data_IF_019478611066
#
_entry.id   IF_019478611066
#
_cell.length_a   1.000
_cell.length_b   1.000
_cell.length_c   1.000
_cell.angle_alpha   90.00
_cell.angle_beta   90.00
_cell.angle_gamma   90.00
#
_symmetry.space_group_name_H-M   'P 1'
#
loop_
_entity.id
_entity.type
_entity.pdbx_description
1 polymer ?
#
# COMPACT_ATOMS: atom_id res chain seq x y z
N UNK A 1 -4.97 -8.49 62.98
CA UNK A 1 -4.62 -9.65 64.11
C UNK A 1 -5.24 -10.99 63.28
N UNK A 2 -4.76 -12.56 63.22
CA UNK A 2 -3.64 -13.41 63.61
C UNK A 2 -2.79 -13.41 62.82
N UNK A 3 -1.69 -13.92 63.31
CA UNK A 3 -0.33 -14.91 62.65
C UNK A 3 -0.32 -16.32 63.08
N UNK A 4 -0.51 -17.10 62.51
CA UNK A 4 0.69 -18.36 62.39
C UNK A 4 0.00 -19.73 61.45
N UNK A 5 1.09 -20.25 60.42
CA UNK A 5 2.48 -20.70 60.70
C UNK A 5 3.13 -21.96 59.62
N UNK A 6 4.11 -21.42 59.22
CA UNK A 6 4.10 -22.12 58.25
C UNK A 6 4.72 -23.93 58.80
N UNK A 7 4.74 -24.59 57.92
CA UNK A 7 5.43 -26.19 57.26
C UNK A 7 4.58 -26.99 56.44
N UNK A 8 5.62 -27.34 55.51
CA UNK A 8 5.12 -28.78 54.73
C UNK A 8 5.65 -28.81 53.43
N UNK A 9 6.54 -30.01 52.84
CA UNK A 9 7.22 -29.98 51.56
C UNK A 9 6.16 -30.99 50.55
N UNK A 10 6.33 -30.70 49.52
CA UNK A 10 6.27 -31.72 48.50
C UNK A 10 4.82 -32.41 48.18
N UNK A 11 4.95 -33.26 46.67
CA UNK A 11 3.64 -32.98 45.55
C UNK A 11 2.90 -33.86 44.98
N UNK A 12 1.82 -33.46 44.97
CA UNK A 12 0.84 -34.56 44.67
C UNK A 12 -0.53 -34.55 43.95
N UNK A 13 -0.79 -34.65 42.65
CA UNK A 13 -2.32 -34.02 41.86
C UNK A 13 -3.16 -34.20 42.86
N UNK A 14 -3.95 -33.42 42.87
CA UNK A 14 -5.68 -33.68 43.50
C UNK A 14 -6.74 -32.85 42.55
N UNK A 15 -7.19 -33.44 41.49
CA UNK A 15 -8.47 -33.15 40.87
C UNK A 15 -9.71 -32.68 42.20
N UNK A 16 -9.77 -31.55 42.41
CA UNK A 16 -11.39 -31.73 43.40
C UNK A 16 -12.41 -31.95 42.35
N UNK A 17 -13.50 -33.04 42.18
CA UNK A 17 -14.71 -33.45 41.93
C UNK A 17 -15.54 -32.08 43.30
N UNK A 18 -16.05 -31.52 43.19
CA UNK A 18 -16.84 -30.53 43.86
C UNK A 18 -17.89 -31.04 43.39
N UNK A 19 -19.05 -31.86 43.87
CA UNK A 19 -20.50 -32.55 43.83
C UNK A 19 -21.28 -31.20 44.24
N UNK A 20 -22.10 -30.24 43.26
CA UNK A 20 -23.47 -30.35 43.36
C UNK A 20 -24.70 -30.24 42.46
N UNK A 21 -25.58 -30.65 43.17
CA UNK A 21 -26.85 -31.51 42.35
C UNK A 21 -27.77 -30.47 41.54
N UNK A 22 -28.40 -31.05 40.27
CA UNK A 22 -29.28 -30.98 39.82
C UNK A 22 -29.61 -29.49 37.89
N UNK A 23 -30.29 -30.55 37.63
CA UNK A 23 -30.68 -29.80 36.56
C UNK A 23 -30.25 -30.22 34.75
N UNK A 24 -30.94 -31.05 34.31
CA UNK A 24 -30.89 -31.33 32.64
C UNK A 24 -30.12 -31.62 31.67
N UNK A 25 -29.72 -32.98 31.39
CA UNK A 25 -28.94 -33.53 30.14
C UNK A 25 -29.27 -32.46 29.05
N UNK A 26 -28.22 -31.55 28.15
CA UNK A 26 -28.21 -31.39 27.46
C UNK A 26 -26.37 -32.45 26.54
N UNK A 27 -27.33 -32.87 25.54
CA UNK A 27 -26.31 -33.98 24.86
C UNK A 27 -24.80 -32.70 24.69
N UNK A 28 -24.05 -33.07 25.04
CA UNK A 28 -22.51 -32.27 24.64
C UNK A 28 -21.92 -33.49 23.92
N UNK A 29 -22.07 -33.40 22.71
CA UNK A 29 -21.22 -34.24 21.77
C UNK A 29 -19.87 -33.68 21.84
N UNK A 30 -19.02 -34.68 22.38
CA UNK A 30 -17.74 -34.22 22.46
C UNK A 30 -17.25 -34.54 20.52
N UNK A 31 -16.32 -33.45 20.20
CA UNK A 31 -16.12 -33.79 19.17
C UNK A 31 -14.63 -34.13 18.79
N UNK A 32 -14.72 -35.79 18.56
CA UNK A 32 -13.78 -36.73 18.40
C UNK A 32 -13.82 -36.20 16.89
N UNK A 33 -12.51 -35.51 16.57
CA UNK A 33 -12.10 -34.94 15.38
C UNK A 33 -10.50 -34.70 15.80
N UNK A 34 -9.88 -36.08 15.99
CA UNK A 34 -8.23 -35.88 15.75
C UNK A 34 -7.95 -34.99 14.25
N UNK A 35 -8.23 -33.73 13.89
CA UNK A 35 -7.29 -33.48 12.83
C UNK A 35 -5.94 -33.49 12.82
N UNK A 36 -5.85 -34.67 11.61
CA UNK A 36 -4.66 -35.22 10.66
C UNK A 36 -4.37 -33.67 10.59
N UNK A 37 -2.78 -33.51 10.76
CA UNK A 37 -2.83 -32.29 10.56
C UNK A 37 -1.65 -32.71 9.28
N UNK A 38 -2.17 -32.05 7.91
CA UNK A 38 -2.02 -32.37 6.87
C UNK A 38 -0.46 -31.35 6.52
N UNK A 39 0.42 -32.20 6.00
CA UNK A 39 1.63 -31.49 6.08
C UNK A 39 1.63 -30.33 5.03
N UNK A 40 2.61 -29.44 5.52
CA UNK A 40 2.74 -28.42 4.59
C UNK A 40 2.94 -28.65 2.98
N UNK A 41 1.77 -27.84 2.55
CA UNK A 41 2.45 -28.43 0.83
C UNK A 41 2.99 -27.51 0.12
N UNK A 42 4.39 -28.39 0.01
CA UNK A 42 5.31 -28.27 -1.03
C UNK A 42 4.75 -27.17 -1.94
N UNK A 43 5.14 -26.01 -2.05
CA UNK A 43 4.44 -25.38 -3.98
C UNK A 43 5.44 -26.34 -4.37
N UNK A 44 4.60 -27.01 -5.73
CA UNK A 44 4.88 -27.54 -7.28
C UNK A 44 6.13 -26.90 -7.77
N UNK A 45 6.93 -27.27 -7.95
CA UNK A 45 7.68 -26.52 -9.05
C UNK A 45 7.49 -26.77 -10.44
N UNK A 46 7.34 -25.29 -10.95
CA UNK A 46 7.41 -25.01 -12.21
C UNK A 46 8.26 -25.67 -13.10
N UNK A 47 7.41 -26.11 -14.43
CA UNK A 47 9.21 -27.23 -15.31
C UNK A 47 9.97 -25.71 -15.91
N UNK A 48 10.85 -25.13 -14.92
CA UNK A 48 12.08 -24.41 -16.08
C UNK A 48 13.08 -25.01 -15.76
N UNK A 49 14.12 -25.05 -16.48
CA UNK A 49 15.46 -25.19 -16.20
C UNK A 49 15.70 -23.94 -15.13
N UNK A 50 17.09 -24.34 -13.96
CA UNK A 50 17.40 -23.91 -13.03
C UNK A 50 17.69 -22.45 -13.50
N UNK A 51 18.13 -22.53 -15.13
CA UNK A 51 18.89 -20.87 -15.75
C UNK A 51 17.65 -20.46 -16.07
N UNK A 52 16.27 -20.86 -16.74
CA UNK A 52 15.65 -19.79 -17.03
C UNK A 52 14.53 -19.54 -15.52
N UNK A 53 14.80 -19.89 -14.72
CA UNK A 53 14.26 -18.93 -13.62
C UNK A 53 15.54 -18.11 -12.65
N UNK A 54 16.34 -18.48 -13.39
CA UNK A 54 17.41 -17.45 -12.79
C UNK A 54 17.49 -15.67 -13.53
N UNK A 55 17.26 -16.03 -14.41
CA UNK A 55 17.32 -15.39 -15.79
C UNK A 55 15.86 -14.47 -15.23
N UNK A 56 14.63 -15.25 -15.62
CA UNK A 56 13.57 -14.71 -15.16
C UNK A 56 13.52 -13.49 -13.87
N UNK A 57 14.13 -14.27 -12.98
CA UNK A 57 14.88 -12.98 -11.37
C UNK A 57 15.66 -12.45 -12.13
N UNK A 58 16.66 -12.21 -12.63
CA UNK A 58 17.27 -11.15 -13.14
C UNK A 58 16.78 -10.24 -13.66
N UNK A 59 16.24 -10.77 -14.90
CA UNK A 59 15.22 -9.49 -15.30
C UNK A 59 14.18 -8.36 -14.76
N UNK A 60 13.56 -9.62 -13.77
CA UNK A 60 12.58 -8.63 -12.92
C UNK A 60 13.21 -7.72 -12.22
N UNK A 61 14.55 -8.30 -11.54
CA UNK A 61 15.39 -7.27 -10.76
C UNK A 61 15.69 -6.13 -11.34
N UNK A 62 16.24 -6.34 -12.48
CA UNK A 62 16.53 -4.56 -13.24
C UNK A 62 15.42 -4.19 -13.84
N UNK A 63 14.14 -4.48 -14.07
CA UNK A 63 13.06 -4.15 -14.77
C UNK A 63 12.29 -3.38 -13.43
N UNK A 64 12.64 -3.97 -11.78
CA UNK A 64 12.23 -3.21 -10.61
C UNK A 64 12.92 -1.97 -10.52
N UNK A 65 14.35 -2.07 -10.54
CA UNK A 65 14.89 -1.07 -10.39
C UNK A 65 14.82 0.15 -11.63
N UNK A 66 14.52 0.16 -12.45
CA UNK A 66 14.42 0.86 -13.66
C UNK A 66 13.10 1.74 -13.56
N UNK A 67 12.11 1.16 -13.09
CA UNK A 67 10.77 1.07 -12.31
C UNK A 67 10.62 2.27 -11.01
N UNK A 68 11.29 1.87 -10.14
CA UNK A 68 11.75 2.52 -9.16
C UNK A 68 12.30 3.42 -8.56
N UNK A 69 13.46 3.60 -9.31
CA UNK A 69 14.80 4.09 -8.81
C UNK A 69 15.01 5.46 -10.18
N UNK A 70 14.48 5.18 -11.38
CA UNK A 70 14.12 5.84 -12.44
C UNK A 70 15.51 5.47 -13.78
N UNK A 71 15.96 6.35 -14.28
CA UNK A 71 16.84 6.40 -15.31
C UNK A 71 18.19 5.77 -14.99
N UNK A 72 18.98 4.66 -15.08
CA UNK A 72 20.09 4.61 -14.59
C UNK A 72 21.00 3.85 -15.35
N UNK A 73 22.34 4.55 -15.07
CA UNK A 73 23.13 3.55 -15.99
C UNK A 73 23.58 2.10 -16.09
N UNK A 74 23.81 1.52 -16.92
CA UNK A 74 24.02 0.29 -17.17
C UNK A 74 24.77 -0.43 -16.07
N UNK A 75 26.32 0.49 -15.66
CA UNK A 75 27.09 0.31 -14.96
C UNK A 75 26.54 0.47 -13.13
N UNK A 76 25.90 1.26 -13.27
CA UNK A 76 25.09 1.30 -11.97
C UNK A 76 24.27 0.56 -11.82
N UNK A 77 23.49 -0.08 -12.74
CA UNK A 77 22.60 -1.22 -12.83
C UNK A 77 23.39 -2.72 -12.07
N UNK A 78 24.61 -3.03 -12.81
CA UNK A 78 25.63 -3.78 -12.35
C UNK A 78 25.87 -3.53 -10.62
N UNK A 79 26.44 -2.48 -10.40
CA UNK A 79 26.76 -2.30 -9.12
C UNK A 79 25.70 -2.47 -8.34
N UNK A 80 24.41 -2.09 -8.50
CA UNK A 80 23.18 -2.47 -7.54
C UNK A 80 22.55 -3.70 -7.32
N UNK A 81 22.36 -4.56 -8.61
CA UNK A 81 22.11 -5.89 -8.57
C UNK A 81 23.34 -6.95 -8.46
N UNK A 82 24.37 -6.52 -8.27
CA UNK A 82 25.60 -7.25 -7.91
C UNK A 82 25.77 -8.15 -9.37
N UNK A 83 24.98 -8.06 -10.71
CA UNK A 83 25.52 -8.52 -11.79
C UNK A 83 27.09 -8.70 -12.65
N UNK A 84 27.27 -9.55 -13.57
CA UNK A 84 28.11 -8.92 -14.38
C UNK A 84 27.92 -7.97 -15.53
N UNK A 85 28.70 -7.00 -15.61
CA UNK A 85 28.56 -5.85 -17.06
C UNK A 85 27.65 -6.49 -18.43
N UNK A 86 28.39 -7.71 -18.73
CA UNK A 86 27.71 -8.51 -19.90
C UNK A 86 26.35 -9.21 -19.73
N UNK A 87 25.77 -9.44 -18.78
CA UNK A 87 24.76 -10.14 -17.98
C UNK A 87 24.01 -8.79 -18.57
N UNK A 88 23.98 -7.93 -17.53
CA UNK A 88 23.07 -6.63 -17.47
C UNK A 88 22.78 -6.03 -18.96
N UNK A 89 23.71 -5.93 -19.75
CA UNK A 89 23.64 -5.65 -21.05
C UNK A 89 22.77 -6.49 -21.94
N UNK A 90 22.87 -7.83 -21.73
CA UNK A 90 21.78 -9.05 -22.15
C UNK A 90 20.16 -8.46 -21.99
N UNK A 91 20.55 -8.25 -20.47
CA UNK A 91 18.75 -8.61 -20.01
C UNK A 91 18.08 -7.21 -20.44
N UNK A 92 19.00 -5.83 -20.20
CA UNK A 92 18.47 -4.64 -20.77
C UNK A 92 17.83 -4.62 -22.53
N UNK A 93 18.84 -5.33 -23.09
CA UNK A 93 18.58 -5.27 -24.35
C UNK A 93 17.21 -6.07 -24.85
N UNK A 94 16.99 -7.34 -24.13
CA UNK A 94 15.78 -8.16 -23.90
C UNK A 94 14.77 -7.27 -23.13
N UNK A 95 15.05 -6.37 -22.01
CA UNK A 95 13.73 -5.34 -21.89
C UNK A 95 13.64 -4.57 -22.85
N UNK A 96 14.38 -3.99 -24.21
CA UNK A 96 14.57 -2.86 -24.98
C UNK A 96 13.55 -3.82 -25.98
N UNK A 97 13.38 -4.95 -26.42
CA UNK A 97 13.09 -6.28 -27.67
C UNK A 97 11.86 -6.34 -26.79
N UNK A 98 11.09 -6.33 -25.75
CA UNK A 98 10.05 -6.59 -24.82
C UNK A 98 9.06 -5.20 -25.14
N UNK A 99 9.55 -3.96 -25.28
CA UNK A 99 9.16 -2.85 -25.43
C UNK A 99 9.11 -2.08 -23.72
N UNK A 100 9.62 -2.47 -22.48
CA UNK A 100 9.50 -2.37 -21.03
C UNK A 100 10.80 -1.57 -21.12
N UNK A 101 11.85 -1.20 -21.93
CA UNK A 101 12.75 -0.42 -21.26
C UNK A 101 13.24 0.79 -22.49
N UNK A 102 13.88 1.61 -22.27
CA UNK A 102 13.95 2.33 -23.73
C UNK A 102 15.41 2.94 -23.18
N UNK A 103 16.30 3.35 -24.88
CA UNK A 103 17.89 4.08 -24.42
C UNK A 103 17.30 5.54 -24.56
N UNK A 104 17.28 6.78 -24.07
CA UNK A 104 16.69 7.76 -24.00
C UNK A 104 17.84 8.52 -24.74
N UNK A 105 17.23 9.07 -26.41
CA UNK A 105 18.26 10.01 -26.82
C UNK A 105 18.28 11.16 -26.24
N UNK A 106 19.89 11.37 -25.97
CA UNK A 106 20.37 12.65 -25.79
C UNK A 106 19.94 14.03 -26.51
N UNK A 107 19.58 14.84 -25.55
CA UNK A 107 18.84 16.07 -26.89
C UNK A 107 20.02 16.67 -26.59
N UNK A 108 20.56 16.47 -27.98
CA UNK A 108 22.16 17.66 -27.83
C UNK A 108 21.66 19.45 -27.49
N UNK A 109 21.54 19.50 -26.63
CA UNK A 109 21.73 21.07 -26.36
C UNK A 109 22.15 21.10 -24.93
N UNK A 110 23.44 21.78 -24.51
CA UNK A 110 23.97 23.11 -24.37
C UNK A 110 25.61 23.04 -24.50
N UNK A 111 26.53 23.48 -25.00
CA UNK A 111 28.03 23.53 -25.70
C UNK A 111 28.72 23.71 -24.22
N UNK A 112 28.61 23.17 -23.22
CA UNK A 112 29.82 23.15 -22.68
C UNK A 112 29.88 21.83 -21.69
N UNK A 113 31.49 21.88 -21.74
CA UNK A 113 32.51 20.24 -21.10
C UNK A 113 32.06 19.00 -21.95
N UNK A 114 33.51 18.88 -22.98
CA UNK A 114 34.00 17.53 -23.18
C UNK A 114 34.70 16.63 -21.68
N UNK A 115 33.12 16.12 -21.36
CA UNK A 115 34.03 14.97 -20.20
C UNK A 115 34.69 13.83 -20.98
N UNK A 116 35.94 13.56 -20.69
CA UNK A 116 37.23 12.86 -21.71
C UNK A 116 36.37 11.23 -20.91
N UNK A 117 35.95 10.04 -21.27
CA UNK A 117 35.38 8.87 -20.66
C UNK A 117 33.71 8.67 -21.41
N UNK A 118 33.40 8.06 -22.23
CA UNK A 118 32.31 7.64 -23.07
C UNK A 118 30.95 7.25 -21.97
N UNK A 119 30.11 8.57 -21.73
CA UNK A 119 29.75 8.62 -20.53
C UNK A 119 28.32 7.18 -20.65
N UNK A 120 27.69 6.90 -19.23
CA UNK A 120 27.03 5.44 -19.79
C UNK A 120 25.91 5.75 -20.47
N UNK A 121 25.15 5.26 -21.25
CA UNK A 121 23.90 5.59 -21.82
C UNK A 121 22.62 4.84 -20.51
N UNK A 122 21.73 5.99 -20.29
CA UNK A 122 21.32 5.61 -19.01
C UNK A 122 19.76 4.75 -19.35
N UNK A 123 19.64 3.74 -19.29
CA UNK A 123 18.31 3.10 -19.52
C UNK A 123 17.72 3.65 -18.57
N UNK A 124 16.37 3.69 -19.39
CA UNK A 124 14.63 3.91 -18.74
C UNK A 124 13.75 2.40 -18.91
N UNK A 125 12.54 3.13 -18.24
CA UNK A 125 11.41 2.34 -18.42
C UNK A 125 10.72 2.88 -19.55
N UNK A 126 9.87 1.87 -20.32
CA UNK A 126 9.33 2.68 -21.18
C UNK A 126 8.63 3.35 -20.85
N UNK A 127 7.34 4.59 -21.70
CA UNK A 127 6.54 5.33 -21.44
C UNK A 127 5.00 5.10 -22.37
N UNK A 128 5.30 3.66 -22.91
CA UNK A 128 4.00 2.93 -23.19
C UNK A 128 3.31 1.90 -22.89
N UNK A 129 3.79 1.62 -21.48
CA UNK A 129 3.50 0.90 -20.90
C UNK A 129 2.42 1.64 -19.83
N UNK A 130 1.11 1.06 -19.35
CA UNK A 130 0.01 1.80 -18.46
C UNK A 130 -0.99 0.64 -17.63
N UNK A 131 -0.72 1.46 -16.45
CA UNK A 131 -1.64 0.38 -15.87
C UNK A 131 -3.23 1.58 -15.66
N UNK A 132 -4.04 0.99 -15.30
CA UNK A 132 -5.34 2.02 -14.91
C UNK A 132 -5.35 1.78 -13.38
N UNK A 133 -5.44 3.26 -12.50
CA UNK A 133 -5.61 2.84 -11.27
C UNK A 133 -7.20 3.24 -11.36
N UNK A 134 -7.69 2.45 -10.03
CA UNK A 134 -9.44 2.96 -9.85
C UNK A 134 -9.24 3.29 -8.16
N UNK A 135 -10.21 4.18 -7.69
CA UNK A 135 -9.81 4.79 -6.06
C UNK A 135 -11.55 5.02 -6.48
N UNK A 136 -12.37 3.78 -6.16
CA UNK A 136 -13.98 4.10 -5.74
C UNK A 136 -14.06 4.76 -4.21
N UNK A 137 -14.59 5.98 -4.10
CA UNK A 137 -15.14 7.11 -3.18
C UNK A 137 -16.52 6.93 -2.38
N UNK A 138 -16.39 7.78 -0.99
CA UNK A 138 -17.98 7.54 -0.99
C UNK A 138 -18.98 8.29 -1.74
N UNK A 139 -18.44 9.69 -2.60
CA UNK A 139 -19.04 10.38 -3.18
C UNK A 139 -18.41 10.93 -4.45
N UNK A 140 -17.27 10.35 -4.86
CA UNK A 140 -16.68 10.29 -6.08
C UNK A 140 -15.75 8.68 -6.83
N UNK A 141 -15.41 8.71 -7.82
CA UNK A 141 -14.69 7.95 -8.58
C UNK A 141 -13.79 7.95 -9.02
N UNK A 142 -12.28 7.87 -8.36
CA UNK A 142 -11.31 8.70 -9.82
C UNK A 142 -10.56 7.41 -10.36
N UNK A 143 -10.38 7.43 -11.32
CA UNK A 143 -10.05 7.15 -12.38
C UNK A 143 -8.30 7.17 -13.40
N UNK A 144 -7.02 6.78 -12.69
CA UNK A 144 -6.21 6.98 -12.99
C UNK A 144 -5.37 6.54 -14.64
N UNK A 145 -4.64 7.02 -15.17
CA UNK A 145 -3.85 6.16 -16.17
C UNK A 145 -2.33 6.16 -15.95
N UNK A 146 -1.76 5.45 -15.16
CA UNK A 146 -0.34 5.62 -14.95
C UNK A 146 0.61 4.68 -15.34
N UNK A 147 1.81 5.84 -15.73
CA UNK A 147 2.81 4.84 -16.47
C UNK A 147 3.95 4.02 -15.54
N UNK A 148 4.79 2.73 -15.90
CA UNK A 148 5.72 2.95 -15.53
C UNK A 148 7.01 3.67 -14.67
N UNK A 149 7.42 3.63 -13.56
CA UNK A 149 7.92 4.90 -13.01
C UNK A 149 7.20 5.69 -12.20
N UNK A 150 5.28 4.57 -11.65
CA UNK A 150 4.88 5.63 -10.70
C UNK A 150 4.12 7.01 -11.40
N UNK A 151 4.09 6.95 -12.55
CA UNK A 151 4.01 8.66 -13.75
C UNK A 151 2.35 8.40 -13.73
N UNK A 152 1.70 9.27 -12.98
CA UNK A 152 0.17 9.58 -13.34
C UNK A 152 0.18 10.55 -14.79
N UNK A 153 -0.26 10.18 -15.50
CA UNK A 153 -0.68 10.59 -17.38
C UNK A 153 -1.81 11.57 -16.72
N UNK A 154 -2.89 10.70 -16.81
CA UNK A 154 -4.35 11.55 -16.84
C UNK A 154 -5.38 11.00 -15.81
N UNK A 155 -6.02 11.86 -15.05
CA UNK A 155 -7.14 11.70 -13.93
C UNK A 155 -8.12 11.70 -14.12
N UNK A 156 -9.17 11.14 -14.35
CA UNK A 156 -10.65 11.52 -14.35
C UNK A 156 -11.02 11.27 -13.08
N UNK A 157 -11.68 12.41 -12.74
CA UNK A 157 -12.82 12.24 -11.24
C UNK A 157 -13.84 12.56 -11.17
N UNK A 158 -14.88 11.44 -11.08
CA UNK A 158 -16.34 11.24 -11.78
C UNK A 158 -16.83 11.44 -10.16
N UNK A 159 -17.41 12.77 -9.80
CA UNK A 159 -19.25 12.97 -8.70
C UNK A 159 -19.77 12.14 -8.83
N UNK A 160 -19.87 11.14 -7.49
CA UNK A 160 -21.60 10.39 -7.48
C UNK A 160 -22.19 10.94 -6.61
N UNK A 161 -22.14 11.95 -6.10
CA UNK A 161 -22.58 12.65 -4.97
C UNK A 161 -23.27 11.44 -3.66
N UNK A 162 -23.16 10.37 -3.91
CA UNK A 162 -23.35 9.46 -2.66
C UNK A 162 -22.52 8.21 -2.91
N UNK A 163 -22.99 7.17 -2.06
CA UNK A 163 -21.93 5.91 -2.55
C UNK A 163 -22.69 4.87 -2.98
N UNK A 164 -21.90 4.56 -3.69
CA UNK A 164 -22.63 3.19 -4.94
C UNK A 164 -22.62 1.97 -4.52
N UNK A 165 -23.61 1.19 -5.21
CA UNK A 165 -23.47 0.08 -5.24
C UNK A 165 -22.37 -0.38 -6.02
N UNK A 166 -22.17 -1.69 -5.69
CA UNK A 166 -21.11 -2.09 -6.40
C UNK A 166 -21.06 -2.68 -8.16
N UNK A 167 -22.31 -2.80 -8.19
CA UNK A 167 -22.42 -2.74 -9.50
C UNK A 167 -22.81 -1.69 -10.72
N UNK A 168 -23.13 -0.55 -9.98
CA UNK A 168 -23.12 1.18 -10.34
C UNK A 168 -21.42 1.40 -10.46
N UNK A 169 -20.84 1.21 -9.97
CA UNK A 169 -19.51 1.35 -9.82
C UNK A 169 -18.79 0.67 -10.67
N UNK A 170 -19.17 -0.56 -11.10
CA UNK A 170 -18.79 -1.15 -12.77
C UNK A 170 -18.83 -0.82 -13.86
N UNK A 171 -20.21 -0.45 -13.62
CA UNK A 171 -20.98 -0.23 -14.66
C UNK A 171 -19.97 1.42 -15.37
N UNK A 172 -19.81 2.39 -14.08
CA UNK A 172 -19.06 3.80 -13.97
C UNK A 172 -17.93 3.43 -14.48
N UNK A 173 -17.41 2.35 -13.81
CA UNK A 173 -15.86 2.32 -14.09
C UNK A 173 -15.68 1.86 -15.77
N UNK A 174 -16.38 0.47 -16.27
CA UNK A 174 -16.13 0.34 -16.96
C UNK A 174 -16.25 1.39 -18.09
N UNK A 175 -17.35 2.15 -18.24
CA UNK A 175 -17.54 3.74 -19.10
C UNK A 175 -16.29 3.99 -19.06
N UNK A 176 -15.67 4.65 -18.43
CA UNK A 176 -14.89 5.60 -17.95
C UNK A 176 -13.70 4.90 -18.60
N UNK A 177 -13.25 3.56 -18.46
CA UNK A 177 -12.01 2.81 -19.00
C UNK A 177 -12.40 2.64 -20.39
N UNK A 178 -13.21 2.45 -20.93
CA UNK A 178 -13.56 2.41 -22.73
C UNK A 178 -13.39 3.61 -22.85
N UNK A 179 -14.03 4.87 -22.83
CA UNK A 179 -13.31 5.72 -22.68
C UNK A 179 -11.66 6.62 -22.53
N UNK A 180 -11.20 6.28 -21.75
CA UNK A 180 -9.73 6.22 -21.87
C UNK A 180 -8.87 5.39 -22.65
N UNK A 181 -9.52 3.80 -23.19
CA UNK A 181 -8.98 3.24 -23.68
C UNK A 181 -8.56 3.84 -25.52
N UNK A 182 -10.12 4.07 -25.79
CA UNK A 182 -10.01 5.10 -27.37
C UNK A 182 -9.03 6.49 -27.34
N UNK A 183 -8.72 6.92 -26.56
CA UNK A 183 -7.91 7.94 -26.37
C UNK A 183 -6.47 7.99 -26.20
N UNK A 184 -6.38 6.41 -25.98
CA UNK A 184 -4.56 6.32 -25.80
C UNK A 184 -3.94 6.02 -26.92
N UNK A 185 -2.75 6.33 -27.63
CA UNK A 185 -2.31 5.67 -28.85
C UNK A 185 -2.00 4.42 -28.79
N UNK A 186 -2.07 4.34 -30.30
CA UNK A 186 -2.71 2.55 -30.70
C UNK A 186 -1.12 1.52 -30.30
N UNK A 187 0.01 2.66 -30.23
CA UNK A 187 0.95 1.92 -29.63
C UNK A 187 1.60 2.05 -27.85
N UNK A 188 0.32 2.07 -27.28
CA UNK A 188 0.19 2.05 -26.06
C UNK A 188 -0.54 0.63 -25.65
N UNK A 189 0.07 0.07 -24.30
CA UNK A 189 0.16 -1.44 -24.18
C UNK A 189 -0.70 -0.89 -22.14
N UNK A 190 -2.10 -1.44 -21.82
CA UNK A 190 -2.69 -1.39 -20.83
C UNK A 190 -2.65 -2.89 -20.74
N UNK A 191 -1.58 -3.14 -19.41
CA UNK A 191 -1.27 -4.10 -18.49
C UNK A 191 -2.49 -5.22 -17.76
N UNK A 192 -3.22 -4.01 -17.17
CA UNK A 192 -4.37 -4.18 -16.30
C UNK A 192 -4.92 -3.28 -15.42
N UNK A 193 -6.09 -3.45 -14.47
CA UNK A 193 -6.80 -2.43 -13.56
C UNK A 193 -6.50 -3.01 -11.87
N UNK A 194 -5.91 -1.60 -11.49
CA UNK A 194 -5.72 -1.84 -10.02
C UNK A 194 -6.29 -0.84 -9.24
N UNK A 195 -7.45 -1.55 -8.00
CA UNK A 195 -8.40 -0.56 -7.73
C UNK A 195 -7.95 -0.57 -6.05
N UNK A 196 -7.79 0.73 -5.47
CA UNK A 196 -7.74 0.81 -4.15
C UNK A 196 -8.79 0.78 -3.36
N UNK A 197 -9.34 -0.09 -2.82
CA UNK A 197 -10.65 -0.37 -1.81
C UNK A 197 -10.73 0.21 -0.22
N UNK A 198 -11.41 1.28 -0.04
CA UNK A 198 -11.73 1.49 1.45
C UNK A 198 -11.93 0.37 2.31
N UNK A 199 -11.17 -0.61 2.68
CA UNK A 199 -11.96 -1.53 2.92
C UNK A 199 -11.05 -2.86 3.25
N UNK A 200 -11.78 -4.23 3.54
CA UNK A 200 -11.21 -5.36 3.77
C UNK A 200 -11.07 -6.14 2.78
N UNK A 201 -10.15 -6.87 1.89
CA UNK A 201 -9.99 -7.22 0.30
C UNK A 201 -9.17 -8.64 0.49
N UNK A 202 -9.68 -9.64 0.26
CA UNK A 202 -9.14 -10.43 -0.30
C UNK A 202 -8.01 -10.86 -1.19
N UNK A 203 -6.13 -10.85 -1.32
CA UNK A 203 -5.67 -10.59 -2.09
C UNK A 203 -5.98 -11.48 -3.08
N UNK A 204 -6.69 -13.17 -3.09
CA UNK A 204 -6.38 -14.53 -3.72
C UNK A 204 -7.43 -13.90 -5.09
N UNK A 205 -8.39 -13.53 -4.42
CA UNK A 205 -9.69 -13.39 -5.51
C UNK A 205 -9.72 -12.08 -5.87
N UNK A 206 -9.69 -11.11 -4.98
CA UNK A 206 -9.70 -9.40 -5.19
C UNK A 206 -11.29 -9.41 -4.98
N UNK A 207 -12.12 -9.89 -4.47
CA UNK A 207 -13.57 -9.87 -3.94
C UNK A 207 -13.20 -8.77 -2.44
N UNK A 208 -13.94 -8.31 -2.36
CA UNK A 208 -14.34 -6.98 -1.36
C UNK A 208 -14.99 -7.67 -0.06
N UNK A 209 -14.32 -8.33 0.91
CA UNK A 209 -14.91 -8.77 1.85
C UNK A 209 -15.89 -7.76 3.01
N UNK A 210 -15.28 -6.76 3.03
CA UNK A 210 -16.05 -5.64 3.93
C UNK A 210 -15.79 -4.07 3.43
N UNK A 211 -16.50 -3.09 3.21
CA UNK A 211 -15.98 -1.85 3.15
C UNK A 211 -17.28 -1.28 3.39
N UNK A 212 -17.32 -0.58 4.51
CA UNK A 212 -18.23 -0.04 5.31
C UNK A 212 -19.10 1.28 4.65
N UNK A 213 -17.90 2.21 4.28
CA UNK A 213 -18.05 3.33 3.79
C UNK A 213 -18.99 3.27 2.48
N UNK A 214 -18.62 2.37 1.63
CA UNK A 214 -19.64 1.97 0.28
C UNK A 214 -20.18 0.88 0.47
N UNK A 215 -20.75 0.23 1.55
CA UNK A 215 -21.78 -0.40 1.67
C UNK A 215 -21.93 -1.82 0.94
N UNK A 216 -20.27 -2.28 1.06
CA UNK A 216 -19.44 -3.37 0.05
C UNK A 216 -19.54 -4.41 0.72
N UNK A 217 -20.00 -5.67 0.66
CA UNK A 217 -19.79 -7.01 1.48
C UNK A 217 -20.30 -8.01 0.68
N UNK A 218 -19.01 -8.84 1.04
CA UNK A 218 -18.23 -10.06 -0.02
C UNK A 218 -18.71 -10.14 -1.48
N UNK A 219 -18.33 -8.61 -1.90
CA UNK A 219 -18.39 -8.73 -3.30
C UNK A 219 -17.37 -9.31 -4.28
N UNK A 220 -17.69 -9.94 -5.45
CA UNK A 220 -16.68 -10.27 -6.24
C UNK A 220 -15.80 -8.78 -7.20
N UNK A 221 -15.37 -7.74 -7.07
CA UNK A 221 -15.30 -7.11 -7.32
C UNK A 221 -14.47 -6.82 -8.68
N UNK A 222 -13.48 -8.06 -8.55
CA UNK A 222 -12.39 -8.06 -9.49
C UNK A 222 -12.79 -8.62 -10.51
N UNK A 223 -13.52 -10.00 -10.24
CA UNK A 223 -13.70 -10.53 -11.33
C UNK A 223 -15.04 -9.85 -12.19
N UNK A 224 -16.21 -9.06 -11.50
CA UNK A 224 -17.14 -8.07 -12.53
C UNK A 224 -16.55 -7.40 -13.36
N UNK A 225 -15.23 -6.50 -12.75
CA UNK A 225 -14.77 -5.53 -13.95
C UNK A 225 -13.84 -6.20 -14.70
N UNK A 226 -13.33 -7.33 -14.20
CA UNK A 226 -12.67 -7.82 -15.19
C UNK A 226 -13.70 -8.75 -16.47
N UNK A 227 -14.92 -9.20 -16.45
CA UNK A 227 -15.65 -9.23 -16.96
C UNK A 227 -16.43 -8.49 -18.07
N UNK A 228 -16.20 -7.12 -16.54
CA UNK A 228 -16.64 -5.55 -17.80
C UNK A 228 -16.13 -5.09 -18.66
N UNK A 229 -14.62 -5.29 -18.67
CA UNK A 229 -13.50 -4.56 -19.13
C UNK A 229 -12.59 -5.21 -20.18
N UNK A 230 -12.59 -6.52 -19.37
CA UNK A 230 -12.07 -7.34 -20.53
C UNK A 230 -10.49 -7.40 -20.06
N UNK A 231 -9.81 -6.46 -19.15
CA UNK A 231 -8.82 -6.76 -18.56
C UNK A 231 -8.34 -7.09 -17.01
N UNK A 232 -7.23 -7.74 -17.03
CA UNK A 232 -6.85 -8.08 -15.58
C UNK A 232 -7.15 -7.21 -14.54
N UNK A 233 -7.64 -7.87 -13.60
CA UNK A 233 -8.08 -6.87 -12.37
C UNK A 233 -7.42 -7.36 -11.01
N UNK A 234 -6.57 -6.45 -9.99
CA UNK A 234 -6.35 -6.71 -8.70
C UNK A 234 -6.98 -5.44 -7.80
N UNK A 235 -7.45 -5.93 -6.59
CA UNK A 235 -8.06 -4.79 -5.85
C UNK A 235 -7.62 -5.13 -4.56
N UNK A 236 -6.94 -4.19 -3.98
CA UNK A 236 -6.61 -4.35 -2.64
C UNK A 236 -7.00 -3.23 -2.04
N UNK A 237 -7.06 -3.37 -0.58
CA UNK A 237 -7.04 -2.10 0.41
C UNK A 237 -6.20 -0.62 0.39
N UNK A 238 -6.96 0.13 0.59
CA UNK A 238 -6.57 1.95 -0.45
C UNK A 238 -5.47 1.90 0.75
N UNK A 239 -5.49 1.80 2.10
CA UNK A 239 -4.27 2.17 3.01
C UNK A 239 -2.81 1.35 2.93
N UNK A 240 -2.71 -0.30 2.56
CA UNK A 240 -1.73 -0.89 1.75
C UNK A 240 -1.40 -0.11 0.99
N UNK A 241 -2.16 0.10 -0.23
CA UNK A 241 -1.43 0.67 -1.46
C UNK A 241 -0.93 1.90 -1.15
N UNK A 242 -1.45 2.67 -0.28
CA UNK A 242 -0.95 3.38 0.10
C UNK A 242 0.73 3.64 0.73
N UNK A 243 0.64 2.45 1.65
CA UNK A 243 1.83 2.37 2.28
C UNK A 243 2.95 1.81 1.10
N UNK A 244 2.52 0.97 0.09
CA UNK A 244 3.55 0.47 -1.24
C UNK A 244 3.64 1.52 -2.10
N UNK A 245 3.02 2.34 -2.38
CA UNK A 245 3.70 3.62 -3.06
C UNK A 245 4.29 4.45 -2.17
N UNK A 246 4.42 5.07 -1.04
CA UNK A 246 5.37 5.48 -0.38
C UNK A 246 6.55 5.11 0.03
N UNK A 247 6.59 3.51 0.10
CA UNK A 247 7.42 2.88 0.20
C UNK A 247 8.37 2.37 -1.45
N UNK A 248 7.56 2.20 -2.23
CA UNK A 248 8.08 2.54 -3.36
C UNK A 248 8.95 3.66 -4.16
N UNK A 249 8.07 4.84 -4.39
CA UNK A 249 8.25 6.28 -4.97
C UNK A 249 8.17 7.05 -3.67
N UNK A 250 8.34 6.96 -2.38
CA UNK A 250 7.78 8.18 -2.00
C UNK A 250 8.74 8.76 -0.66
N UNK A 251 8.78 8.84 0.50
CA UNK A 251 10.07 9.31 1.61
C UNK A 251 10.48 7.63 2.12
N UNK A 252 9.58 6.89 1.68
CA UNK A 252 10.41 5.33 2.20
C UNK A 252 11.15 4.90 1.31
N UNK A 253 11.57 4.99 -0.32
CA UNK A 253 11.48 3.99 -1.12
C UNK A 253 13.49 3.96 -0.26
N UNK A 254 13.87 4.49 0.66
CA UNK A 254 15.29 4.18 0.57
C UNK A 254 15.22 3.05 2.13
N UNK A 255 14.19 2.93 3.05
CA UNK A 255 14.61 2.88 4.08
C UNK A 255 13.73 1.19 4.10
N UNK A 256 13.97 0.40 5.33
CA UNK A 256 13.61 -1.05 5.12
C UNK A 256 12.43 -1.13 5.82
N UNK A 257 11.78 -0.73 7.26
CA UNK A 257 10.97 -0.60 7.49
C UNK A 257 9.87 0.36 7.99
N UNK A 258 8.72 0.95 7.66
CA UNK A 258 8.36 2.00 7.21
C UNK A 258 6.48 1.54 7.95
N UNK A 259 6.03 2.44 8.66
CA UNK A 259 4.91 2.36 9.49
C UNK A 259 3.97 3.58 8.34
N UNK A 260 2.89 3.05 7.95
CA UNK A 260 1.82 4.18 7.38
C UNK A 260 0.63 4.11 8.23
N UNK A 261 0.46 5.28 8.26
CA UNK A 261 -0.84 5.15 8.61
C UNK A 261 -1.84 6.73 8.10
N UNK A 262 -2.90 7.11 6.70
CA UNK A 262 -3.61 7.58 6.89
C UNK A 262 -4.93 7.97 7.42
N UNK A 263 -5.36 9.55 7.98
CA UNK A 263 -6.37 10.43 8.07
C UNK A 263 -7.36 10.47 7.29
N UNK A 264 -8.60 9.90 7.07
CA UNK A 264 -9.64 10.51 5.84
C UNK A 264 -10.27 11.05 6.52
N UNK A 265 -11.50 10.91 6.08
CA UNK A 265 -12.94 11.70 6.74
C UNK A 265 -13.06 10.93 8.31
N UNK A 266 -13.53 9.83 8.04
CA UNK A 266 -14.03 9.04 9.41
C UNK A 266 -13.37 7.63 9.70
N UNK A 267 -12.24 7.72 9.02
CA UNK A 267 -11.19 6.21 9.60
C UNK A 267 -9.75 6.82 9.26
N UNK A 268 -8.95 5.91 10.16
CA UNK A 268 -7.96 6.00 10.07
C UNK A 268 -7.48 4.46 9.75
N UNK A 269 -6.92 4.63 8.28
CA UNK A 269 -6.09 3.13 7.37
C UNK A 269 -5.08 3.13 7.72
N UNK A 270 -3.93 1.99 7.91
CA UNK A 270 -2.44 2.08 7.73
C UNK A 270 -1.79 0.85 7.26
N UNK A 271 -0.45 0.46 8.11
CA UNK A 271 0.11 -0.82 7.11
C UNK A 271 1.33 -0.85 7.41
N UNK A 272 2.62 -1.53 7.30
CA UNK A 272 3.39 -2.11 7.76
C UNK A 272 4.27 -2.46 6.78
N UNK A 273 6.15 -2.05 6.86
CA UNK A 273 6.51 -2.81 5.98
C UNK A 273 7.89 -2.82 7.17
N UNK A 274 8.52 -4.02 7.05
CA UNK A 274 9.12 -4.31 7.73
C UNK A 274 10.46 -5.14 7.56
N UNK A 275 11.48 -4.80 7.46
CA UNK A 275 12.63 -5.90 6.61
C UNK A 275 12.67 -5.64 5.59
N UNK A 276 11.76 -4.70 4.35
CA UNK A 276 11.52 -4.67 3.11
C UNK A 276 10.58 -5.30 2.98
N UNK A 277 9.36 -6.43 3.81
CA UNK A 277 8.67 -6.83 3.41
C UNK A 277 7.18 -6.42 3.71
N UNK A 278 6.03 -6.25 3.42
CA UNK A 278 5.03 -5.82 3.35
C UNK A 278 4.24 -6.80 4.86
N UNK A 279 3.59 -6.11 5.97
CA UNK A 279 3.21 -7.36 7.04
C UNK A 279 1.78 -7.49 6.34
N UNK A 280 1.84 -8.72 5.68
CA UNK A 280 0.64 -9.24 5.52
C UNK A 280 -0.60 -9.86 6.13
N UNK A 281 0.04 -10.54 7.21
CA UNK A 281 -0.69 -11.50 8.30
C UNK A 281 -0.90 -12.87 7.56
N UNK A 282 -1.60 -14.15 8.63
CA UNK A 282 -2.30 -15.26 7.71
C UNK A 282 -2.91 -15.12 6.68
N UNK A 283 -4.29 -14.20 6.91
CA UNK A 283 -4.93 -14.37 6.11
C UNK A 283 -5.24 -12.78 5.13
N UNK A 284 -4.09 -12.22 5.26
CA UNK A 284 -4.13 -10.75 4.45
C UNK A 284 -4.57 -9.40 5.47
N UNK A 285 -4.85 -9.69 5.99
CA UNK A 285 -5.78 -8.67 7.28
C UNK A 285 -4.60 -8.01 8.26
N UNK A 286 -3.65 -8.28 8.32
CA UNK A 286 -2.83 -7.66 9.41
C UNK A 286 -2.36 -6.34 8.93
N UNK A 287 -2.06 -5.61 9.56
CA UNK A 287 -2.43 -3.82 9.50
C UNK A 287 -3.31 -2.87 9.51
N UNK A 288 -4.61 -3.31 10.06
CA UNK A 288 -5.48 -2.86 10.43
C UNK A 288 -5.05 -1.87 11.97
N UNK A 289 -4.42 -1.16 11.59
CA UNK A 289 -3.64 0.30 12.54
C UNK A 289 -4.56 1.47 13.37
N UNK A 290 -5.79 1.71 12.64
CA UNK A 290 -6.86 2.39 13.01
C UNK A 290 -7.51 1.63 14.04
N UNK A 291 -7.75 0.18 14.13
CA UNK A 291 -8.80 -0.56 15.31
C UNK A 291 -8.04 -1.07 16.55
N UNK A 292 -6.00 -0.70 16.07
CA UNK A 292 -5.36 -0.66 17.72
C UNK A 292 -6.08 0.07 18.34
N UNK A 293 -6.16 -0.52 19.64
CA UNK A 293 -6.74 0.12 20.91
C UNK A 293 -5.88 0.06 21.89
N UNK A 294 -5.84 1.54 21.91
CA UNK A 294 -5.12 2.49 22.65
C UNK A 294 -5.12 2.79 24.17
N UNK A 295 -6.72 2.57 24.50
CA UNK A 295 -7.35 2.65 25.65
C UNK A 295 -8.38 2.06 26.30
N UNK A 296 -8.75 1.34 27.35
CA UNK A 296 -9.65 0.48 27.98
C UNK A 296 -10.83 1.66 27.91
N UNK A 297 -12.52 1.38 27.60
CA UNK A 297 -13.27 2.48 27.51
C UNK A 297 -12.93 2.71 26.59
N UNK A 298 -13.65 4.44 26.42
CA UNK A 298 -13.44 5.03 25.22
C UNK A 298 -14.22 5.45 24.02
N UNK A 299 -14.58 5.88 23.18
CA UNK A 299 -15.75 6.06 22.30
C UNK A 299 -15.52 4.56 21.18
N UNK A 300 -16.55 4.28 20.33
CA UNK A 300 -16.92 3.46 19.75
C UNK A 300 -16.18 3.72 18.43
N UNK A 301 -15.67 3.29 17.46
CA UNK A 301 -15.20 3.44 16.06
C UNK A 301 -16.08 2.53 15.57
N UNK A 302 -16.11 3.09 13.96
CA UNK A 302 -17.37 2.72 13.33
C UNK A 302 -17.62 1.18 13.04
N UNK A 303 -16.42 0.40 13.29
CA UNK A 303 -16.64 -1.18 13.41
C UNK A 303 -17.22 -1.56 14.69
N UNK A 304 -17.52 -0.47 15.75
CA UNK A 304 -17.97 -1.11 16.88
C UNK A 304 -16.92 -1.01 18.51
N UNK A 305 -15.80 -1.54 17.91
CA UNK A 305 -14.70 -1.18 18.69
C UNK A 305 -14.16 -0.25 19.61
N UNK A 306 -14.20 -0.57 21.11
CA UNK A 306 -14.01 0.45 21.96
C UNK A 306 -12.68 0.98 21.89
N UNK A 307 -12.34 2.17 21.92
CA UNK A 307 -11.25 2.74 22.62
C UNK A 307 -9.92 2.36 21.16
N UNK A 308 -10.15 2.19 19.79
CA UNK A 308 -9.09 2.26 19.17
C UNK A 308 -9.21 3.85 18.61
N UNK A 309 -7.66 3.81 18.08
CA UNK A 309 -7.10 5.10 17.37
C UNK A 309 -7.74 5.86 16.11
N UNK A 310 -8.41 5.19 15.74
CA UNK A 310 -9.88 5.70 14.96
C UNK A 310 -10.73 6.50 15.83
N UNK A 311 -11.62 5.69 16.73
CA UNK A 311 -12.25 6.45 17.70
C UNK A 311 -11.92 7.91 18.41
N UNK A 312 -10.22 7.76 18.76
CA UNK A 312 -9.95 8.52 19.53
C UNK A 312 -9.30 9.96 18.74
N UNK A 313 -9.03 9.52 17.74
CA UNK A 313 -8.56 10.68 16.34
C UNK A 313 -9.09 10.70 15.68
N UNK A 314 -10.28 11.57 15.59
CA UNK A 314 -10.68 11.49 14.03
C UNK A 314 -10.92 12.85 13.96
N UNK A 315 -11.17 13.26 12.68
CA UNK A 315 -11.32 14.73 12.13
C UNK A 315 -12.29 15.58 12.33
N UNK A 316 -13.23 14.63 13.03
CA UNK A 316 -15.09 15.96 13.37
C UNK A 316 -14.38 16.06 14.13
N UNK A 317 -14.16 16.08 15.25
CA UNK A 317 -13.76 16.64 16.73
C UNK A 317 -13.00 17.74 16.44
N UNK A 318 -11.85 17.33 15.42
CA UNK A 318 -10.83 18.57 15.26
C UNK A 318 -11.69 19.70 14.38
N UNK A 319 -12.22 19.31 13.30
CA UNK A 319 -12.58 20.42 12.55
C UNK A 319 -14.00 21.23 13.39
N UNK A 320 -14.58 20.15 14.65
CA UNK A 320 -15.72 20.97 15.03
C UNK A 320 -14.82 22.18 16.12
N UNK A 321 -14.06 21.69 16.81
CA UNK A 321 -13.12 22.28 18.00
C UNK A 321 -12.36 23.59 16.97
N UNK A 322 -12.10 23.82 16.34
CA UNK A 322 -11.56 24.64 15.22
C UNK A 322 -12.73 25.41 14.80
N UNK A 323 -14.30 25.62 15.00
CA UNK A 323 -15.35 25.62 14.41
C UNK A 323 -15.31 26.11 12.67
N UNK A 324 -14.52 25.17 11.86
CA UNK A 324 -14.61 24.65 10.76
C UNK A 324 -15.82 23.81 10.34
N UNK A 325 -16.80 24.36 9.69
CA UNK A 325 -17.25 23.31 8.43
C UNK A 325 -16.73 21.82 7.67
N UNK A 326 -17.46 21.14 8.13
CA UNK A 326 -17.30 19.67 7.65
C UNK A 326 -16.39 19.82 6.11
N UNK A 327 -17.18 20.83 5.15
CA UNK A 327 -16.66 21.14 3.44
C UNK A 327 -15.32 21.63 3.34
N UNK A 328 -14.80 22.64 4.67
CA UNK A 328 -14.03 23.07 4.61
C UNK A 328 -12.87 22.68 4.64
N UNK A 329 -12.72 21.32 5.04
CA UNK A 329 -11.67 20.49 5.10
C UNK A 329 -10.01 21.11 4.64
N UNK A 330 -10.66 21.17 3.50
CA UNK A 330 -9.26 21.50 2.30
C UNK A 330 -8.19 22.75 3.59
N UNK A 331 -8.63 23.54 4.15
CA UNK A 331 -8.56 24.35 4.95
C UNK A 331 -7.98 24.03 6.31
N UNK A 332 -7.80 22.66 6.59
CA UNK A 332 -7.37 22.44 8.02
C UNK A 332 -6.08 23.11 8.17
N UNK A 333 -4.86 22.57 7.57
CA UNK A 333 -3.64 22.67 7.63
C UNK A 333 -3.64 24.49 8.09
N UNK A 334 -4.07 25.43 6.89
CA UNK A 334 -4.04 26.81 6.92
C UNK A 334 -5.10 27.19 8.57
N UNK A 335 -5.60 26.36 8.95
CA UNK A 335 -6.53 26.74 10.38
C UNK A 335 -5.49 26.32 11.62
N UNK A 336 -5.11 25.30 11.09
CA UNK A 336 -3.98 24.58 12.31
C UNK A 336 -2.55 25.66 12.64
N UNK A 337 -2.17 26.77 11.18
CA UNK A 337 -1.27 27.66 11.28
C UNK A 337 -1.76 28.74 12.09
N UNK A 338 -2.92 29.00 12.47
CA UNK A 338 -3.26 30.26 12.91
C UNK A 338 -3.83 30.21 14.23
N UNK A 339 -4.07 31.26 15.15
CA UNK A 339 -4.23 31.83 16.40
C UNK A 339 -5.09 30.81 16.85
N UNK A 340 -4.90 29.35 17.22
CA UNK A 340 -6.20 28.38 18.15
C UNK A 340 -6.52 29.55 19.39
N UNK A 341 -8.04 28.58 19.53
CA UNK A 341 -8.59 28.79 20.76
C UNK A 341 -8.57 27.85 21.72
N UNK A 342 -8.60 28.12 23.26
CA UNK A 342 -8.42 27.19 24.16
C UNK A 342 -8.90 25.61 23.85
N UNK A 343 -10.36 25.83 23.42
CA UNK A 343 -10.52 24.67 23.39
C UNK A 343 -10.68 24.10 21.99
N UNK A 344 -10.22 24.51 21.29
CA UNK A 344 -8.79 23.83 19.90
C UNK A 344 -8.03 23.54 20.68
N UNK A 345 -7.49 23.87 21.15
CA UNK A 345 -5.71 23.61 21.78
C UNK A 345 -5.93 22.39 22.26
N UNK A 346 -7.12 22.15 23.49
CA UNK A 346 -7.19 21.35 24.11
C UNK A 346 -7.75 19.90 23.58
N UNK A 347 -8.17 20.33 22.07
CA UNK A 347 -8.75 18.76 21.36
C UNK A 347 -7.18 18.54 20.77
N UNK A 348 -6.57 19.19 19.99
CA UNK A 348 -5.77 19.05 19.18
C UNK A 348 -4.80 18.17 20.00
N UNK A 349 -4.62 18.88 21.97
CA UNK A 349 -3.42 18.17 22.77
C UNK A 349 -3.96 16.76 23.16
N UNK A 350 -5.26 16.60 23.26
CA UNK A 350 -5.60 15.07 23.54
C UNK A 350 -5.80 14.10 22.29
N UNK A 351 -5.74 14.48 20.96
CA UNK A 351 -5.30 13.64 19.99
C UNK A 351 -4.04 13.34 19.60
N UNK A 352 -3.33 14.07 19.95
CA UNK A 352 -1.69 13.96 19.83
C UNK A 352 -1.83 13.32 21.06
N UNK A 353 -1.77 13.50 22.26
CA UNK A 353 -1.35 12.02 23.41
C UNK A 353 -1.90 10.79 22.54
N UNK A 354 -3.12 10.75 21.80
CA UNK A 354 -3.82 9.28 21.58
C UNK A 354 -2.62 8.64 20.52
N UNK A 355 -2.50 9.55 19.36
CA UNK A 355 -1.95 9.66 17.93
C UNK A 355 -0.29 8.83 18.74
N UNK A 356 0.26 9.68 19.69
CA UNK A 356 1.68 9.63 20.21
C UNK A 356 1.66 8.33 20.94
N UNK A 357 0.59 7.74 21.71
CA UNK A 357 0.25 6.87 22.53
C UNK A 357 0.43 5.24 21.53
N UNK A 358 -0.18 5.58 20.41
CA UNK A 358 -0.21 4.87 19.02
C UNK A 358 0.58 4.66 18.59
N UNK A 359 1.58 5.41 18.00
CA UNK A 359 2.93 5.44 17.85
C UNK A 359 4.21 5.03 18.44
N UNK A 360 4.13 5.32 19.91
CA UNK A 360 4.90 4.59 20.88
C UNK A 360 4.94 3.02 21.01
N UNK A 361 3.91 2.76 20.85
CA UNK A 361 3.53 1.35 21.41
C UNK A 361 4.34 0.56 19.33
N UNK A 362 3.47 1.23 18.42
CA UNK A 362 3.97 0.66 17.13
C UNK A 362 5.59 0.70 16.74
N UNK A 363 6.40 1.99 17.46
CA UNK A 363 7.73 1.87 17.38
C UNK A 363 8.47 0.66 18.04
N UNK A 364 7.93 1.07 19.25
CA UNK A 364 8.13 -0.73 20.76
C UNK A 364 7.86 -1.75 19.64
N UNK A 365 6.80 -2.41 18.84
CA UNK A 365 7.10 -3.45 18.19
C UNK A 365 7.72 -3.80 16.84
N UNK A 366 7.54 -2.59 16.48
CA UNK A 366 8.13 -2.87 14.57
C UNK A 366 9.82 -1.91 15.01
N UNK A 367 9.81 -1.60 15.22
CA UNK A 367 11.33 -0.63 15.53
C UNK A 367 11.32 0.11 14.09
N UNK A 368 10.34 1.16 13.47
CA UNK A 368 10.46 1.30 12.30
C UNK A 368 11.57 2.58 11.85
N UNK A 369 12.28 2.73 10.70
CA UNK A 369 12.86 3.75 10.29
C UNK A 369 12.26 4.82 9.95
N UNK A 370 11.13 4.83 9.37
CA UNK A 370 10.14 5.67 9.52
C UNK A 370 8.88 5.52 9.92
N UNK A 371 8.15 6.68 10.04
CA UNK A 371 6.47 6.82 10.10
C UNK A 371 6.28 7.58 9.02
N UNK A 372 4.92 7.56 8.21
CA UNK A 372 4.57 8.49 7.46
C UNK A 372 3.09 8.50 7.95
N UNK A 373 2.89 10.10 7.99
CA UNK A 373 1.53 10.38 8.30
C UNK A 373 0.82 11.11 7.43
N UNK A 374 -0.35 10.42 6.60
CA UNK A 374 -1.39 11.07 5.47
C UNK A 374 -2.41 11.48 6.17
N UNK A 375 -2.84 12.59 5.38
CA UNK A 375 -4.42 13.06 5.55
C UNK A 375 -4.41 13.82 7.16
N UNK A 376 -5.49 13.82 7.79
CA UNK A 376 -5.49 14.70 9.06
C UNK A 376 -4.55 14.51 9.82
N UNK A 377 -3.87 13.38 9.72
CA UNK A 377 -2.73 13.31 10.80
C UNK A 377 -1.23 13.99 10.24
N UNK A 378 -1.30 13.72 9.10
CA UNK A 378 0.05 14.70 8.72
C UNK A 378 -0.32 16.53 9.48
N UNK A 379 -2.02 16.74 9.46
CA UNK A 379 -1.85 17.95 9.66
C UNK A 379 -1.47 18.19 11.26
N UNK A 380 -1.96 17.60 12.01
CA UNK A 380 -1.29 17.36 13.32
C UNK A 380 -0.32 17.22 13.59
N UNK A 381 0.48 16.32 13.22
CA UNK A 381 1.99 16.36 12.89
C UNK A 381 2.60 17.98 12.66
N UNK A 382 2.73 18.38 11.92
CA UNK A 382 2.97 20.08 11.49
C UNK A 382 1.88 20.94 12.21
N UNK A 383 0.60 20.89 12.68
CA UNK A 383 0.27 21.16 14.12
C UNK A 383 1.03 21.61 15.21
N UNK A 384 1.57 20.22 15.93
CA UNK A 384 2.30 20.16 16.92
C UNK A 384 3.88 18.57 16.87
N UNK A 385 4.34 19.31 16.22
CA UNK A 385 5.70 18.04 15.97
C UNK A 385 6.68 18.21 17.04
N UNK A 386 6.74 18.79 17.95
CA UNK A 386 7.54 18.78 18.80
C UNK A 386 6.79 17.87 19.96
N UNK A 387 5.62 18.23 20.30
CA UNK A 387 4.81 17.83 21.23
C UNK A 387 4.92 15.97 20.82
N UNK A 388 4.36 15.71 19.76
CA UNK A 388 4.19 14.66 19.17
C UNK A 388 5.80 13.50 18.90
N UNK A 389 6.33 13.84 18.93
CA UNK A 389 7.71 13.48 19.56
C UNK A 389 8.03 12.83 20.30
N UNK A 390 7.67 14.22 21.50
CA UNK A 390 7.94 14.13 23.08
C UNK A 390 7.06 12.83 23.48
N UNK A 391 5.94 13.11 23.33
CA UNK A 391 4.72 11.92 23.66
C UNK A 391 4.96 10.45 23.21
N UNK A 392 5.51 10.01 21.36
CA UNK A 392 6.24 9.04 21.23
C UNK A 392 7.72 8.46 21.90
N UNK A 393 8.44 9.33 22.54
CA UNK A 393 9.75 9.17 23.21
C UNK A 393 9.56 8.80 24.32
N UNK A 394 8.33 9.11 25.31
CA UNK A 394 7.66 8.71 26.52
C UNK A 394 7.30 7.30 26.45
N UNK A 395 6.84 6.98 25.57
CA UNK A 395 5.43 5.64 25.20
C UNK A 395 6.75 4.76 24.87
N UNK A 396 8.19 5.01 24.23
CA UNK A 396 9.42 4.25 23.93
C UNK A 396 10.69 4.14 24.69
N UNK A 397 11.44 3.17 24.37
CA UNK A 397 12.68 2.50 25.23
C UNK A 397 13.38 3.93 23.76
N UNK A 398 14.06 4.61 24.48
CA UNK A 398 14.97 5.59 23.78
C UNK A 398 15.84 5.31 22.76
N UNK A 399 16.66 4.05 23.03
CA UNK A 399 17.54 3.33 21.57
C UNK A 399 16.37 3.18 20.41
N UNK A 400 15.25 2.77 20.69
CA UNK A 400 14.41 2.10 19.56
C UNK A 400 13.71 3.50 18.61
N UNK A 401 13.45 5.22 19.36
CA UNK A 401 13.45 5.82 18.95
C UNK A 401 14.08 7.07 18.15
N UNK A 402 15.16 7.02 18.77
CA UNK A 402 16.32 8.05 18.66
C UNK A 402 16.83 8.57 16.97
N UNK A 403 16.44 6.70 16.16
CA UNK A 403 16.63 7.49 15.01
C UNK A 403 15.28 7.40 13.97
N UNK A 404 14.48 7.33 14.51
CA UNK A 404 12.71 7.31 14.20
C UNK A 404 12.58 8.54 13.36
N UNK A 405 12.42 8.51 12.29
CA UNK A 405 11.70 9.55 11.35
C UNK A 405 10.26 9.68 11.22
N UNK A 406 9.97 10.63 11.30
CA UNK A 406 8.58 10.91 10.96
C UNK A 406 7.99 12.04 9.99
N UNK A 407 7.03 12.18 8.95
CA UNK A 407 7.18 12.50 8.12
C UNK A 407 5.62 12.85 7.27
N UNK A 408 4.90 13.43 6.52
CA UNK A 408 3.98 13.36 5.70
C UNK A 408 4.53 12.73 4.61
N UNK A 409 3.09 12.11 3.92
CA UNK A 409 3.42 11.45 2.65
C UNK A 409 4.24 12.35 1.52
N UNK A 410 4.65 11.81 0.19
CA UNK A 410 5.33 12.82 -0.72
C UNK A 410 5.09 12.73 -1.68
N UNK A 411 3.91 12.38 -2.18
CA UNK A 411 3.38 11.72 -3.59
C UNK A 411 1.85 12.28 -3.37
N UNK A 412 1.77 13.04 -2.28
CA UNK A 412 0.64 13.85 -2.31
C UNK A 412 -0.79 13.16 -2.68
N UNK A 413 -1.71 13.61 -3.15
CA UNK A 413 -2.97 13.61 -4.14
C UNK A 413 -2.96 12.18 -4.94
N UNK A 414 -1.44 11.85 -5.28
CA UNK A 414 -1.27 10.89 -6.71
C UNK A 414 -1.05 9.12 -6.01
N UNK A 415 -1.17 9.49 -4.49
CA UNK A 415 -0.58 8.22 -3.98
C UNK A 415 -1.27 6.73 -4.12
N UNK A 416 -2.52 6.93 -4.12
CA UNK A 416 -3.40 5.55 -3.95
C UNK A 416 -3.80 5.54 -5.66
N UNK A 417 -3.39 6.63 -6.83
CA UNK A 417 -3.46 5.88 -8.35
C UNK A 417 -1.90 5.49 -8.50
N UNK A 418 -0.92 5.78 -7.77
CA UNK A 418 0.28 4.91 -7.79
C UNK A 418 -0.10 3.29 -7.33
N UNK A 419 -0.37 3.76 -5.76
CA UNK A 419 -0.21 2.15 -5.08
C UNK A 419 -1.53 1.30 -5.60
N UNK A 420 -2.26 1.69 -6.51
CA UNK A 420 -3.32 0.68 -6.99
C UNK A 420 -2.64 0.24 -8.03
N UNK A 421 -1.96 1.18 -9.55
CA UNK A 421 -1.29 1.21 -10.02
C UNK A 421 0.17 -0.05 -10.24
N UNK A 422 0.73 -0.08 -8.70
CA UNK A 422 1.65 -1.18 -8.42
C UNK A 422 1.11 -2.65 -8.08
N UNK A 423 -0.29 -2.76 -7.93
CA UNK A 423 -0.92 -4.05 -8.09
C UNK A 423 -0.77 -4.64 -9.56
N UNK A 424 -1.24 -4.08 -10.54
CA UNK A 424 -1.81 -3.84 -12.07
C UNK A 424 -0.18 -4.06 -12.60
N UNK A 425 0.77 -3.48 -12.27
CA UNK A 425 1.88 -3.84 -12.83
C UNK A 425 3.21 -5.04 -11.45
N UNK A 426 2.31 -5.66 -10.58
CA UNK A 426 3.02 -6.76 -9.90
C UNK A 426 3.36 -7.76 -10.63
N UNK A 427 2.40 -8.69 -11.50
CA UNK A 427 2.62 -9.63 -12.26
C UNK A 427 3.78 -9.27 -13.27
N UNK A 428 3.53 -8.29 -14.13
CA UNK A 428 4.70 -7.75 -14.94
C UNK A 428 6.14 -7.35 -14.53
N UNK A 429 6.26 -7.02 -13.30
CA UNK A 429 7.56 -6.33 -12.55
C UNK A 429 8.03 -8.10 -11.84
N UNK A 430 6.38 -9.28 -11.90
CA UNK A 430 7.85 -10.25 -10.81
C UNK A 430 8.07 -11.55 -11.93
N UNK A 431 7.57 -10.78 -13.41
CA UNK A 431 7.99 -12.20 -14.37
C UNK A 431 7.93 -11.20 -15.54
N UNK A 432 8.70 -10.11 -16.49
CA UNK A 432 8.68 -9.36 -17.28
C UNK A 432 8.58 -10.28 -18.75
N UNK A 433 9.20 -11.70 -18.83
CA UNK A 433 9.16 -12.30 -20.20
C UNK A 433 8.17 -12.82 -19.89
N UNK A 434 6.97 -13.10 -19.23
CA UNK A 434 6.04 -13.85 -19.66
C UNK A 434 4.84 -12.66 -20.37
N UNK A 435 5.32 -11.45 -20.70
CA UNK A 435 4.46 -10.88 -21.52
C UNK A 435 4.09 -11.29 -23.16
N UNK A 436 3.11 -11.37 -23.26
CA UNK A 436 3.13 -11.57 -24.93
C UNK A 436 1.92 -10.21 -25.44
N UNK A 437 2.56 -9.43 -26.21
CA UNK A 437 1.79 -8.16 -26.68
C UNK A 437 0.86 -8.97 -28.19
N UNK A 438 -0.10 -8.48 -27.95
CA UNK A 438 -1.03 -8.94 -29.30
C UNK A 438 0.17 -8.21 -30.42
N UNK A 439 0.41 -9.44 -31.63
CA UNK A 439 1.17 -9.15 -32.83
C UNK A 439 0.45 -7.91 -33.52
N UNK A 440 0.75 -6.79 -32.68
CA UNK A 440 0.95 -5.34 -34.16
C UNK A 440 2.32 -5.60 -34.96
N UNK A 441 2.37 -5.98 -36.32
CA UNK A 441 3.53 -5.69 -36.92
C UNK A 441 4.60 -5.34 -36.88
N UNK A 442 5.72 -6.06 -35.92
CA UNK A 442 6.90 -6.08 -36.52
C UNK A 442 7.68 -5.28 -38.06
N UNK A 443 6.94 -4.80 -38.83
CA UNK A 443 7.35 -4.62 -40.30
C UNK A 443 7.39 -2.76 -40.44
N UNK A 444 8.52 -2.32 -40.13
CA UNK A 444 8.11 -0.84 -40.10
C UNK A 444 9.53 -0.07 -39.96
N UNK A 445 10.01 -0.41 -40.07
CA UNK A 445 11.70 -0.10 -40.91
C UNK A 445 12.51 -0.62 -40.94
N UNK A 446 12.41 -1.03 -42.40
CA UNK A 446 14.11 -1.83 -42.66
C UNK A 446 14.37 -1.99 -44.62
N UNK A 447 12.84 -1.16 -45.33
CA UNK A 447 13.05 -1.05 -46.81
C UNK A 447 12.55 -0.21 -47.61
N UNK A 448 12.99 0.96 -47.33
CA UNK A 448 13.11 2.20 -48.29
C UNK A 448 14.63 2.91 -48.60
N UNK A 449 15.58 2.37 -48.79
CA UNK A 449 16.98 2.61 -49.16
C UNK A 449 16.93 2.04 -50.59
N UNK A 450 16.76 2.67 -51.72
CA UNK A 450 17.15 2.81 -53.05
C UNK A 450 16.23 2.28 -53.85
N UNK A 451 15.90 3.72 -54.57
CA UNK A 451 15.77 3.60 -56.07
C UNK A 451 15.38 4.86 -56.76
N UNK A 452 15.77 5.92 -56.74
CA UNK A 452 15.99 7.43 -57.22
C UNK A 452 17.00 7.69 -58.14
#
# INVERSE_FOLDING_TARGET
MERCSIAGKLPGLWTRRCALRGGRETDVQEPTDRHDAQPLRRFGAVKGSNLDRLRAHNLSAILVRLHRDGPISRSTLAGVTGLNRSTVTILVNELIDLGLAVEPQRTVDDGTKKSVGRPSVDVAVSDRVFAIAVVPEVDAITVGVVGLGGKVRKVIHYETGSAQTMRETVSIVSVIIQGILSMLPEDTQVIGVGVAVPGLTNDEDGSVSLAPQLGWRAEPLAAELESATGLPVRVANDAHLGLLAETNFGGGSHVGSVIYLNGGANRIGGGIVSGGHAVKGSNGYAGELGHFRIRSGGSRDSAGLQGTLESEVNRDALVQSLGLDRRDFHRLDEVLAERRTALAQQEIDRQIEALGTALGTMVTIFNPDLIVLGGFLGSLLEAEPVRLRSVIARETLAPQYATVRITRPTLGSEILLIGAAELAFGPLLGDPGSIEWPEEERQGDSRQVNES
#
